data_IF_579045518724
#
_entry.id   IF_579045518724
#
_cell.length_a   1.000
_cell.length_b   1.000
_cell.length_c   1.000
_cell.angle_alpha   90.00
_cell.angle_beta   90.00
_cell.angle_gamma   90.00
#
_symmetry.space_group_name_H-M   'P 1'
#
loop_
_entity.id
_entity.type
_entity.pdbx_description
1 polymer ?
#
# COMPACT_ATOMS: atom_id res chain seq x y z
N UNK A 1 49.18 43.11 53.90
CA UNK A 1 49.69 42.21 53.31
C UNK A 1 49.12 41.06 53.01
N UNK A 2 48.43 40.86 51.71
CA UNK A 2 47.45 39.68 51.26
C UNK A 2 48.04 38.36 51.36
N UNK A 3 47.18 37.66 51.40
CA UNK A 3 47.28 35.75 50.85
C UNK A 3 45.83 35.54 50.68
N UNK A 4 45.52 35.51 49.71
CA UNK A 4 44.12 34.68 48.84
C UNK A 4 44.50 33.68 48.47
N UNK A 5 43.66 32.77 49.10
CA UNK A 5 43.30 31.18 49.20
C UNK A 5 42.78 30.59 47.70
N UNK A 6 43.17 29.90 46.62
CA UNK A 6 42.28 29.46 45.58
C UNK A 6 41.47 28.91 45.56
N UNK A 7 40.05 28.83 44.97
CA UNK A 7 39.02 28.33 44.93
C UNK A 7 39.45 26.82 44.22
N UNK A 8 39.85 25.62 44.57
CA UNK A 8 39.33 24.48 43.27
C UNK A 8 37.90 24.29 42.95
N UNK A 9 38.44 24.26 41.47
CA UNK A 9 36.64 24.06 41.04
C UNK A 9 36.72 22.56 40.73
N UNK A 10 35.96 21.10 41.31
CA UNK A 10 35.75 20.35 40.49
C UNK A 10 35.22 20.59 39.39
N UNK A 11 35.89 19.72 38.18
CA UNK A 11 35.18 18.98 37.09
C UNK A 11 34.25 17.85 37.51
N UNK A 12 33.17 17.88 37.33
CA UNK A 12 32.00 16.75 37.06
C UNK A 12 32.23 16.17 35.77
N UNK A 13 32.54 15.13 35.66
CA UNK A 13 32.80 14.23 34.69
C UNK A 13 31.11 14.05 34.01
N UNK A 14 30.99 14.17 32.45
CA UNK A 14 29.54 13.70 32.40
C UNK A 14 29.53 11.94 32.12
N UNK A 15 28.53 11.29 32.74
CA UNK A 15 28.22 10.04 32.73
C UNK A 15 27.71 9.77 31.22
N UNK A 16 28.27 8.79 30.64
CA UNK A 16 28.01 8.73 29.48
C UNK A 16 26.90 7.47 29.16
N UNK A 17 25.29 7.59 29.36
CA UNK A 17 24.50 7.02 29.25
C UNK A 17 24.61 6.36 28.12
N UNK A 18 24.55 4.77 28.52
CA UNK A 18 24.92 3.56 27.20
C UNK A 18 23.43 3.40 26.73
N UNK A 19 22.99 4.28 25.92
CA UNK A 19 21.71 3.18 25.28
C UNK A 19 22.08 1.81 24.87
N UNK A 20 21.58 1.25 25.39
CA UNK A 20 21.23 -0.01 25.29
C UNK A 20 20.35 -0.25 23.96
N UNK A 21 21.09 -0.97 22.73
CA UNK A 21 20.18 -0.60 21.35
C UNK A 21 19.64 -1.91 21.01
N UNK A 22 18.14 -2.36 21.75
CA UNK A 22 17.44 -3.35 22.12
C UNK A 22 17.56 -3.63 20.39
N UNK A 23 17.64 -5.03 20.24
CA UNK A 23 17.24 -5.58 18.58
C UNK A 23 15.52 -5.61 18.27
N UNK A 24 15.18 -4.30 17.47
CA UNK A 24 13.72 -3.68 17.06
C UNK A 24 13.26 -5.27 16.85
N UNK A 25 12.38 -6.24 17.18
CA UNK A 25 11.64 -7.21 16.34
C UNK A 25 10.71 -6.61 16.07
N UNK A 26 10.84 -6.21 14.17
CA UNK A 26 9.93 -5.68 13.50
C UNK A 26 8.69 -6.42 13.55
N UNK A 27 7.69 -5.79 14.58
CA UNK A 27 5.97 -6.30 14.40
C UNK A 27 5.63 -6.72 13.35
N UNK A 28 5.27 -7.50 12.54
CA UNK A 28 4.64 -7.72 11.57
C UNK A 28 3.07 -7.54 11.69
N UNK A 29 3.21 -6.63 10.95
CA UNK A 29 1.38 -5.95 10.76
C UNK A 29 0.77 -7.07 10.66
N UNK A 30 -0.78 -6.93 10.95
CA UNK A 30 -1.53 -8.11 11.21
C UNK A 30 -1.88 -8.20 9.83
N UNK A 31 -1.40 -7.04 9.34
CA UNK A 31 -2.64 -7.40 7.14
C UNK A 31 -1.37 -7.80 6.35
N UNK A 32 -0.01 -7.89 7.08
CA UNK A 32 1.43 -8.24 5.70
C UNK A 32 1.00 -8.99 5.13
N UNK A 33 0.17 -10.10 4.76
CA UNK A 33 -0.27 -11.14 3.81
C UNK A 33 -0.92 -9.88 2.99
N UNK A 34 -1.84 -9.34 3.18
CA UNK A 34 -3.33 -8.66 2.79
C UNK A 34 -2.83 -7.64 1.88
N UNK A 35 -1.30 -6.91 2.69
CA UNK A 35 -0.85 -5.59 1.99
C UNK A 35 -0.15 -6.43 0.83
N UNK A 36 0.78 -7.20 0.95
CA UNK A 36 1.64 -8.10 0.24
C UNK A 36 0.99 -8.47 -1.25
N UNK A 37 -0.35 -8.88 -1.38
CA UNK A 37 -1.18 -9.64 -1.77
C UNK A 37 -2.15 -8.42 -2.80
N UNK A 38 -2.30 -7.09 -2.30
CA UNK A 38 -2.85 -5.85 -3.15
C UNK A 38 -1.53 -5.27 -3.68
N UNK A 39 0.16 -5.73 -3.19
CA UNK A 39 0.74 -4.83 -3.84
C UNK A 39 1.02 -6.04 -5.43
N UNK A 40 1.34 -7.24 -4.97
CA UNK A 40 1.38 -8.13 -5.95
C UNK A 40 -0.35 -8.29 -7.13
N UNK A 41 -1.17 -7.07 -6.84
CA UNK A 41 -2.67 -7.04 -7.60
C UNK A 41 -1.86 -6.06 -8.23
N UNK A 42 -1.46 -4.89 -8.08
CA UNK A 42 -1.31 -3.67 -8.57
C UNK A 42 0.33 -3.31 -9.59
N UNK A 43 0.74 -4.90 -9.28
CA UNK A 43 1.97 -4.89 -10.33
C UNK A 43 1.45 -5.67 -11.35
N UNK A 44 0.44 -6.98 -11.22
CA UNK A 44 -0.34 -7.39 -12.22
C UNK A 44 -1.26 -6.49 -13.07
N UNK A 45 -1.60 -5.77 -12.72
CA UNK A 45 -2.27 -4.77 -12.95
C UNK A 45 -1.60 -4.11 -14.15
N UNK A 46 -0.12 -2.97 -13.31
CA UNK A 46 0.68 -2.79 -14.72
C UNK A 46 1.14 -3.47 -15.43
N UNK A 47 1.50 -4.58 -15.34
CA UNK A 47 2.20 -5.36 -16.17
C UNK A 47 0.77 -5.60 -17.19
N UNK A 48 -0.39 -6.08 -17.33
CA UNK A 48 -1.32 -6.05 -18.44
C UNK A 48 -1.59 -4.87 -18.91
N UNK A 49 -1.18 -3.87 -18.28
CA UNK A 49 -1.54 -1.89 -18.80
C UNK A 49 -0.31 -2.04 -20.11
N UNK A 50 1.03 -2.45 -19.68
CA UNK A 50 2.12 -2.71 -20.78
C UNK A 50 1.80 -3.67 -21.32
N UNK A 51 1.42 -4.73 -21.10
CA UNK A 51 0.87 -6.13 -22.27
C UNK A 51 0.20 -5.21 -23.78
N UNK A 52 -1.14 -4.98 -23.15
CA UNK A 52 -2.47 -3.90 -23.73
C UNK A 52 -1.40 -2.81 -24.22
N UNK A 53 -0.69 -2.27 -24.07
CA UNK A 53 0.03 -1.37 -24.81
C UNK A 53 1.01 -1.47 -26.04
N UNK A 54 1.50 -2.64 -25.93
CA UNK A 54 2.37 -3.29 -26.90
C UNK A 54 1.76 -4.09 -27.91
N UNK A 55 2.22 -3.84 -29.54
CA UNK A 55 1.57 -4.33 -30.07
C UNK A 55 1.16 -5.69 -30.76
N UNK A 56 2.11 -6.60 -30.27
CA UNK A 56 2.67 -7.95 -30.78
C UNK A 56 2.56 -8.63 -29.59
N UNK A 57 2.35 -8.56 -28.72
CA UNK A 57 1.95 -9.43 -27.04
C UNK A 57 1.48 -11.07 -27.78
N UNK A 58 1.99 -12.11 -27.95
CA UNK A 58 1.85 -13.13 -27.74
C UNK A 58 0.80 -13.96 -27.09
N UNK A 59 -0.25 -14.39 -27.19
CA UNK A 59 -1.75 -14.84 -27.15
C UNK A 59 -1.36 -15.81 -25.61
N UNK A 60 -0.24 -16.50 -25.48
CA UNK A 60 0.20 -17.59 -24.19
C UNK A 60 0.36 -16.59 -23.13
N UNK A 61 1.47 -15.48 -23.53
CA UNK A 61 1.82 -14.04 -22.58
C UNK A 61 0.70 -13.44 -21.68
N UNK A 62 -0.17 -12.89 -22.69
CA UNK A 62 -1.57 -12.16 -22.39
C UNK A 62 -2.27 -13.13 -21.10
N UNK A 63 -2.86 -14.15 -21.42
CA UNK A 63 -3.40 -15.21 -20.81
C UNK A 63 -2.52 -15.53 -19.75
N UNK A 64 -1.60 -16.05 -19.68
CA UNK A 64 -0.92 -16.20 -18.43
C UNK A 64 -0.74 -14.69 -17.58
N UNK A 65 -0.61 -13.70 -17.95
CA UNK A 65 -0.47 -12.09 -17.19
C UNK A 65 -2.33 -12.34 -16.54
N UNK A 66 -3.16 -12.50 -17.01
CA UNK A 66 -5.01 -12.25 -17.23
C UNK A 66 -4.99 -13.24 -15.79
N UNK A 67 -4.37 -14.75 -16.18
CA UNK A 67 -4.75 -15.27 -15.15
C UNK A 67 -4.20 -15.26 -13.71
N UNK A 68 -2.74 -14.82 -14.13
CA UNK A 68 -2.49 -14.14 -12.69
C UNK A 68 -2.95 -12.82 -11.81
N UNK A 69 -3.19 -12.32 -12.79
CA UNK A 69 -4.01 -10.82 -12.09
C UNK A 69 -5.81 -11.63 -11.39
N UNK A 70 -6.20 -12.53 -11.95
CA UNK A 70 -7.41 -13.16 -11.74
C UNK A 70 -6.69 -13.69 -10.03
N UNK A 71 -5.44 -14.26 -9.84
CA UNK A 71 -5.15 -15.56 -8.92
C UNK A 71 -4.97 -13.92 -7.93
N UNK A 72 -3.83 -13.11 -8.19
CA UNK A 72 -4.34 -11.89 -7.28
C UNK A 72 -5.33 -11.64 -6.32
N UNK A 73 -6.32 -11.16 -7.58
CA UNK A 73 -7.69 -10.86 -7.13
C UNK A 73 -8.57 -11.50 -5.97
N UNK A 74 -8.75 -13.02 -6.05
CA UNK A 74 -9.26 -14.19 -5.93
C UNK A 74 -8.23 -13.80 -3.67
N UNK A 75 -7.00 -14.09 -4.15
CA UNK A 75 -6.07 -13.59 -3.64
C UNK A 75 -6.90 -12.76 -2.27
N UNK A 76 -6.71 -11.14 -2.49
CA UNK A 76 -7.02 -10.10 -2.26
C UNK A 76 -8.44 -9.96 -1.38
N UNK A 77 -9.15 -10.75 -2.36
CA UNK A 77 -11.06 -11.15 -1.74
C UNK A 77 -10.71 -11.92 -0.84
N UNK A 78 -9.90 -12.66 -0.61
CA UNK A 78 -10.44 -13.85 0.47
C UNK A 78 -9.24 -13.18 1.75
N UNK A 79 -8.11 -12.75 1.69
CA UNK A 79 -7.61 -12.02 3.13
C UNK A 79 -8.59 -10.96 3.49
N UNK A 80 -8.72 -10.89 4.75
CA UNK A 80 -9.84 -9.77 5.66
C UNK A 80 -8.77 -8.66 5.58
N UNK A 81 -9.13 -7.44 6.25
CA UNK A 81 -8.55 -6.50 6.34
C UNK A 81 -8.71 -6.27 8.11
N UNK A 82 -8.02 -6.41 8.69
CA UNK A 82 -8.06 -5.95 10.29
C UNK A 82 -7.75 -4.84 10.81
N UNK A 83 -7.20 -4.14 9.99
CA UNK A 83 -6.29 -2.78 10.21
C UNK A 83 -7.14 -1.55 9.25
N UNK A 84 -6.65 -0.27 9.30
CA UNK A 84 -7.42 0.99 8.63
C UNK A 84 -6.36 0.65 7.41
N UNK A 85 -5.16 0.12 7.64
CA UNK A 85 -3.65 -0.11 6.77
C UNK A 85 -4.51 -0.82 5.72
N UNK A 86 -4.77 -2.42 5.84
CA UNK A 86 -5.40 -3.22 5.08
C UNK A 86 -6.69 -2.82 4.71
N UNK A 87 -7.65 -1.95 5.21
CA UNK A 87 -9.32 -1.40 4.17
C UNK A 87 -8.74 -0.66 3.44
N UNK A 88 -7.87 0.29 3.62
CA UNK A 88 -7.08 1.68 2.30
C UNK A 88 -6.40 0.19 1.22
N UNK A 89 -5.44 -0.35 1.79
CA UNK A 89 -5.38 -1.20 0.58
C UNK A 89 -6.15 -2.32 -0.28
N UNK A 90 -6.93 -2.47 0.49
CA UNK A 90 -8.13 -3.67 -0.37
C UNK A 90 -8.65 -2.43 -1.05
N UNK A 91 -9.44 -1.33 -0.48
CA UNK A 91 -9.96 -0.01 -1.37
C UNK A 91 -9.23 -0.01 -2.33
N UNK A 92 -8.40 0.29 -2.45
CA UNK A 92 -7.25 1.20 -3.72
C UNK A 92 -7.22 -0.25 -4.52
N UNK A 93 -7.11 -1.41 -4.45
CA UNK A 93 -7.01 -2.88 -5.33
C UNK A 93 -8.47 -2.57 -5.90
N UNK A 94 -9.61 -2.59 -5.30
CA UNK A 94 -11.36 -2.76 -5.42
C UNK A 94 -10.91 -1.49 -6.56
N UNK A 95 -10.74 -0.92 -6.50
CA UNK A 95 -10.51 0.76 -7.38
C UNK A 95 -9.95 0.04 -8.79
N UNK A 96 -8.72 -0.44 -8.75
CA UNK A 96 -7.89 -0.90 -10.18
C UNK A 96 -8.31 -2.28 -10.70
N UNK A 97 -9.04 -3.07 -9.99
CA UNK A 97 -10.68 -4.04 -10.35
C UNK A 97 -11.29 -3.66 -11.32
N UNK A 98 -12.13 -2.08 -10.94
CA UNK A 98 -13.31 -2.03 -11.43
C UNK A 98 -12.64 -1.22 -12.67
N UNK A 99 -11.41 -0.08 -12.50
CA UNK A 99 -11.22 0.68 -13.92
C UNK A 99 -10.86 -0.47 -14.79
N UNK A 100 -9.74 -1.49 -14.58
CA UNK A 100 -9.37 -2.71 -15.57
C UNK A 100 -10.71 -2.99 -16.17
N UNK A 101 -11.75 -3.22 -15.15
CA UNK A 101 -12.84 -4.08 -16.12
C UNK A 101 -13.98 -3.34 -16.68
N UNK A 102 -14.09 -1.92 -16.79
CA UNK A 102 -14.38 -1.45 -17.40
C UNK A 102 -13.62 -0.63 -18.55
N UNK A 103 -12.48 0.06 -18.44
CA UNK A 103 -11.52 0.45 -19.22
C UNK A 103 -10.83 0.15 -20.29
N UNK A 104 -10.97 -1.08 -19.91
CA UNK A 104 -9.76 -1.71 -21.00
C UNK A 104 -10.85 -2.81 -21.66
N UNK A 105 -11.86 -3.81 -20.87
CA UNK A 105 -13.15 -4.42 -21.54
C UNK A 105 -13.75 -4.09 -22.85
N UNK A 106 -14.47 -2.46 -21.94
CA UNK A 106 -15.77 -1.74 -22.85
C UNK A 106 -15.11 -0.58 -23.31
N UNK A 107 -13.84 0.02 -23.46
CA UNK A 107 -13.59 0.99 -23.86
C UNK A 107 -14.05 2.60 -23.50
N UNK A 108 -14.21 2.59 -22.52
CA UNK A 108 -15.23 3.96 -22.26
C UNK A 108 -14.83 4.16 -20.25
N UNK A 109 -15.68 5.01 -20.11
CA UNK A 109 -15.19 5.18 -18.52
C UNK A 109 -15.85 4.56 -17.30
N UNK A 110 -15.46 4.52 -16.29
CA UNK A 110 -16.35 3.86 -14.97
C UNK A 110 -17.58 4.10 -15.26
N UNK A 111 -17.96 5.87 -14.98
CA UNK A 111 -19.26 6.28 -15.25
C UNK A 111 -20.17 5.96 -16.12
N UNK A 112 -19.53 5.51 -17.42
CA UNK A 112 -20.50 5.02 -18.49
C UNK A 112 -20.79 3.92 -18.49
N UNK A 113 -20.00 2.67 -17.70
CA UNK A 113 -20.33 1.59 -17.88
C UNK A 113 -20.45 0.68 -16.63
N UNK A 114 -19.91 1.35 -15.44
CA UNK A 114 -20.32 0.31 -13.79
C UNK A 114 -21.81 0.16 -14.00
N UNK A 115 -22.15 -0.70 -13.61
CA UNK A 115 -23.38 -1.12 -13.44
C UNK A 115 -23.42 -0.38 -11.78
N UNK A 116 -25.00 0.05 -11.18
CA UNK A 116 -25.31 0.76 -9.81
C UNK A 116 -24.81 0.56 -8.96
N UNK A 117 -24.36 -0.64 -8.82
CA UNK A 117 -23.55 -0.95 -7.41
C UNK A 117 -21.91 -1.14 -7.54
N UNK A 118 -21.68 -1.59 -8.39
CA UNK A 118 -20.54 -1.33 -8.96
C UNK A 118 -19.79 0.20 -9.03
N UNK A 119 -20.88 0.95 -9.25
CA UNK A 119 -20.80 2.65 -8.91
C UNK A 119 -20.65 3.18 -7.88
N UNK A 120 -21.59 2.44 -7.25
CA UNK A 120 -20.91 2.55 -5.86
C UNK A 120 -20.11 2.11 -4.86
N UNK A 121 -20.04 1.04 -5.40
CA UNK A 121 -19.02 -0.09 -4.35
C UNK A 121 -17.25 1.11 -4.56
N UNK A 122 -16.99 1.23 -6.09
CA UNK A 122 -16.06 2.48 -6.38
C UNK A 122 -15.95 3.39 -5.67
N UNK A 123 -17.28 3.99 -5.94
CA UNK A 123 -17.47 5.39 -4.54
C UNK A 123 -17.18 5.40 -3.45
N UNK A 124 -17.45 4.35 -2.35
CA UNK A 124 -17.00 4.35 -0.94
C UNK A 124 -15.65 3.87 -0.71
N UNK A 125 -14.75 3.16 -2.70
CA UNK A 125 -13.79 3.00 -2.07
C UNK A 125 -12.76 4.36 -2.83
N UNK A 126 -13.39 5.22 -3.14
CA UNK A 126 -12.67 6.64 -3.71
C UNK A 126 -12.77 7.12 -2.20
N UNK A 127 -13.58 7.58 -1.63
CA UNK A 127 -14.28 7.86 -0.40
C UNK A 127 -12.71 7.54 1.08
N UNK A 128 -12.63 6.05 1.13
CA UNK A 128 -12.17 5.64 1.98
C UNK A 128 -10.29 5.26 1.67
N UNK A 129 -10.21 6.12 0.70
CA UNK A 129 -9.10 6.05 0.42
C UNK A 129 -8.51 7.63 0.52
N UNK A 130 -9.56 8.72 0.26
CA UNK A 130 -9.95 9.82 0.38
C UNK A 130 -9.26 10.42 1.97
N UNK A 131 -10.34 9.59 2.95
CA UNK A 131 -10.16 10.28 4.28
C UNK A 131 -8.62 9.67 4.76
N UNK A 132 -7.91 9.13 4.08
CA UNK A 132 -6.72 8.53 4.91
C UNK A 132 -5.56 9.45 4.71
N UNK A 133 -5.68 10.09 3.33
CA UNK A 133 -4.89 11.24 2.61
C UNK A 133 -4.97 12.74 3.28
N UNK A 134 -5.61 12.78 4.82
CA UNK A 134 -6.46 13.46 5.20
C UNK A 134 -7.06 15.51 5.00
N UNK A 135 -8.13 15.28 5.12
CA UNK A 135 -7.94 17.27 5.26
C UNK A 135 -6.65 17.78 6.19
N UNK A 136 -6.26 18.40 4.90
CA UNK A 136 -5.42 19.29 5.16
C UNK A 136 -6.02 20.52 6.12
#
# INVERSE_FOLDING_TARGET
>A
MSAKLPRRAALAAPAAFVVATMPAVAAVSPDAELLAACEELQDCYRHLMALNAADDTPDEVGDAAIQRWHQAQERVSDLPATTPAGVRAKAAALMAVIRHDVVVKIGGTVEEYAVPHEWLAYRLAEDIVALAGGAA
#
